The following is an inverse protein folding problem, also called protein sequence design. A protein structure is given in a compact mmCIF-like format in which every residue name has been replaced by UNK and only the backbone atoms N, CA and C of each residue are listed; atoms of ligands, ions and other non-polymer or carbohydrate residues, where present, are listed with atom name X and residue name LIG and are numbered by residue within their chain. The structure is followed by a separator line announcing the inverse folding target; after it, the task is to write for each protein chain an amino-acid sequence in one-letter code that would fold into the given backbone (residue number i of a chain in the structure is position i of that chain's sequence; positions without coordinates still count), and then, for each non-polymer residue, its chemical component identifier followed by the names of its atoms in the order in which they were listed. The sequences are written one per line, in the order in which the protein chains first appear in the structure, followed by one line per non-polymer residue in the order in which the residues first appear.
data_IF_194174559075
#
_entry.id   IF_194174559075
#
_cell.length_a   1.000
_cell.length_b   1.000
_cell.length_c   1.000
_cell.angle_alpha   90.00
_cell.angle_beta   90.00
_cell.angle_gamma   90.00
#
_symmetry.space_group_name_H-M   'P 1'
#
loop_
_entity.id
_entity.type
_entity.pdbx_description
1 polymer ?
#
# COMPACT_ATOMS: atom_id res chain seq x y z
N UNK A 1 -60.05 -21.58 -4.58
CA UNK A 1 -59.82 -20.12 -5.39
C UNK A 1 -58.87 -19.39 -4.89
N UNK A 2 -57.57 -19.86 -4.68
CA UNK A 2 -57.25 -19.56 -5.94
C UNK A 2 -55.95 -18.91 -5.79
N UNK A 3 -54.99 -18.58 -5.50
CA UNK A 3 -53.82 -17.67 -5.81
C UNK A 3 -53.28 -16.84 -6.75
N UNK A 4 -53.92 -15.69 -6.65
CA UNK A 4 -54.05 -14.53 -7.35
C UNK A 4 -53.93 -13.38 -5.93
N UNK A 5 -52.74 -13.08 -5.96
CA UNK A 5 -51.32 -11.72 -6.06
C UNK A 5 -50.08 -12.44 -6.00
N UNK A 6 -49.77 -13.53 -5.95
CA UNK A 6 -47.99 -13.97 -6.36
C UNK A 6 -48.16 -13.99 -7.60
N UNK A 7 -47.69 -12.42 -7.92
CA UNK A 7 -46.88 -11.32 -9.24
C UNK A 7 -47.40 -10.47 -8.51
N UNK A 8 -45.92 -9.15 -9.63
CA UNK A 8 -45.73 -7.85 -9.36
C UNK A 8 -45.23 -7.71 -7.56
N UNK A 9 -44.08 -7.92 -7.06
CA UNK A 9 -43.25 -7.25 -7.88
C UNK A 9 -41.53 -8.15 -8.35
N UNK A 10 -41.71 -8.87 -9.38
CA UNK A 10 -40.32 -9.37 -10.03
C UNK A 10 -39.93 -8.29 -10.45
N UNK A 11 -39.32 -7.25 -10.68
CA UNK A 11 -38.95 -6.04 -10.92
C UNK A 11 -37.11 -5.95 -10.80
N UNK A 12 -35.75 -7.30 -11.19
CA UNK A 12 -35.06 -6.98 -11.87
C UNK A 12 -34.19 -5.71 -10.49
N UNK A 13 -33.80 -6.63 -10.20
CA UNK A 13 -32.21 -5.43 -9.33
C UNK A 13 -31.19 -6.12 -10.66
N UNK A 14 -31.24 -5.20 -11.55
CA UNK A 14 -29.89 -5.48 -12.20
C UNK A 14 -28.58 -4.77 -11.51
N UNK A 15 -28.15 -6.05 -11.37
CA UNK A 15 -26.48 -5.86 -10.83
C UNK A 15 -25.80 -5.65 -11.63
N UNK A 16 -25.54 -3.81 -11.61
CA UNK A 16 -24.51 -2.71 -12.17
C UNK A 16 -23.33 -3.86 -12.34
N UNK A 17 -23.19 -4.72 -13.19
CA UNK A 17 -21.86 -5.43 -13.68
C UNK A 17 -20.62 -4.26 -13.80
N UNK A 18 -20.04 -3.72 -12.83
CA UNK A 18 -18.87 -2.78 -13.26
C UNK A 18 -18.15 -3.84 -14.39
N UNK A 19 -18.44 -3.60 -15.57
CA UNK A 19 -17.77 -4.10 -16.59
C UNK A 19 -16.47 -3.48 -16.86
N UNK A 20 -15.29 -3.79 -16.43
CA UNK A 20 -14.29 -3.52 -16.38
C UNK A 20 -13.64 -3.89 -18.00
N UNK A 21 -13.96 -2.60 -18.95
CA UNK A 21 -13.36 -2.43 -20.01
C UNK A 21 -11.78 -2.75 -19.91
N UNK A 22 -11.53 -3.94 -20.32
CA UNK A 22 -10.12 -4.30 -21.22
C UNK A 22 -9.86 -3.15 -22.31
N UNK A 23 -9.37 -3.13 -22.27
CA UNK A 23 -8.53 -1.87 -23.96
C UNK A 23 -7.78 -2.76 -24.03
N UNK A 24 -8.17 -3.52 -25.74
CA UNK A 24 -8.21 -4.49 -26.25
C UNK A 24 -6.55 -4.10 -26.28
N UNK A 25 -5.65 -5.26 -26.78
CA UNK A 25 -4.21 -5.63 -27.14
C UNK A 25 -3.76 -5.07 -28.48
N UNK A 26 -3.54 -4.26 -28.91
CA UNK A 26 -2.70 -3.94 -29.66
C UNK A 26 -1.69 -4.53 -30.04
N UNK A 27 -0.91 -5.59 -30.61
CA UNK A 27 0.33 -5.86 -30.73
C UNK A 27 0.98 -4.80 -32.23
N UNK A 28 2.04 -3.96 -31.45
CA UNK A 28 2.57 -3.05 -32.49
C UNK A 28 3.96 -2.45 -31.66
N UNK A 29 4.50 -3.35 -31.75
CA UNK A 29 6.38 -2.61 -31.05
C UNK A 29 6.82 -2.65 -30.17
N UNK A 30 7.44 -3.35 -29.62
CA UNK A 30 8.27 -3.65 -28.61
C UNK A 30 9.54 -2.83 -29.24
N UNK A 31 8.87 -1.56 -28.35
CA UNK A 31 10.06 -0.58 -29.00
C UNK A 31 11.54 -0.74 -27.70
N UNK A 32 11.61 -1.89 -27.95
CA UNK A 32 13.39 -2.11 -27.51
C UNK A 32 13.84 -0.76 -27.09
N UNK A 33 13.69 -0.58 -25.17
CA UNK A 33 14.99 0.29 -24.81
C UNK A 33 16.29 -0.48 -25.09
N UNK A 34 16.86 -0.10 -25.86
CA UNK A 34 18.14 -0.73 -26.14
C UNK A 34 18.77 0.78 -25.66
N UNK A 35 19.35 1.34 -24.25
CA UNK A 35 20.09 1.29 -23.66
C UNK A 35 21.25 0.20 -23.77
N UNK A 36 22.30 0.42 -24.84
CA UNK A 36 23.96 -0.05 -24.72
C UNK A 36 23.95 0.89 -23.78
N UNK A 37 24.59 0.14 -22.73
CA UNK A 37 25.80 0.54 -21.99
C UNK A 37 26.95 -0.28 -22.07
N UNK A 38 28.19 0.02 -22.58
CA UNK A 38 28.67 -1.27 -22.68
C UNK A 38 29.48 -1.97 -21.52
N UNK A 39 29.79 -2.90 -21.76
CA UNK A 39 30.06 -3.98 -20.09
C UNK A 39 31.80 -3.17 -20.04
N UNK A 40 32.17 -3.00 -18.55
CA UNK A 40 33.21 -4.26 -17.74
C UNK A 40 33.83 -3.41 -16.63
N UNK A 41 33.67 -4.22 -15.57
CA UNK A 41 34.37 -3.91 -14.50
C UNK A 41 34.31 -5.82 -14.06
N UNK A 42 34.78 -6.61 -14.54
CA UNK A 42 35.70 -7.61 -13.89
C UNK A 42 35.19 -8.40 -12.68
N UNK A 43 34.25 -9.46 -12.86
CA UNK A 43 33.72 -10.23 -11.76
C UNK A 43 34.50 -10.97 -10.96
N UNK A 44 35.41 -10.10 -9.69
CA UNK A 44 36.46 -11.37 -9.14
C UNK A 44 35.88 -12.20 -7.85
N UNK A 45 34.98 -12.67 -8.03
CA UNK A 45 34.56 -13.45 -6.88
C UNK A 45 33.81 -14.69 -7.54
N UNK A 46 34.78 -15.58 -6.63
CA UNK A 46 34.16 -17.36 -6.92
C UNK A 46 32.96 -17.32 -6.34
N UNK A 47 32.01 -18.49 -6.66
CA UNK A 47 30.73 -18.88 -6.19
C UNK A 47 30.57 -19.75 -4.75
N UNK A 48 32.11 -19.56 -4.62
CA UNK A 48 32.13 -20.44 -3.14
C UNK A 48 32.24 -19.12 -2.33
N UNK A 49 32.89 -18.03 -2.58
CA UNK A 49 33.30 -16.74 -1.79
C UNK A 49 31.51 -16.21 -1.52
N UNK A 50 31.18 -16.02 -2.62
CA UNK A 50 29.38 -15.94 -2.91
C UNK A 50 28.58 -16.77 -2.16
N UNK A 51 28.96 -17.58 -1.87
CA UNK A 51 27.65 -18.77 -0.96
C UNK A 51 28.19 -18.28 0.52
N UNK A 52 29.70 -18.58 0.90
CA UNK A 52 29.85 -17.88 2.01
C UNK A 52 29.78 -16.34 3.00
N UNK A 53 29.65 -15.50 1.98
CA UNK A 53 29.04 -14.31 2.30
C UNK A 53 27.73 -13.94 2.17
N UNK A 54 26.71 -14.92 1.32
CA UNK A 54 25.44 -14.96 1.91
C UNK A 54 25.07 -15.63 3.01
N UNK A 55 26.24 -16.88 3.23
CA UNK A 55 25.76 -17.38 4.90
C UNK A 55 26.18 -17.04 5.59
N UNK A 56 27.09 -16.06 6.05
CA UNK A 56 27.47 -15.18 6.60
C UNK A 56 26.79 -13.69 6.39
N UNK A 57 26.05 -13.27 5.58
CA UNK A 57 25.31 -12.34 5.56
C UNK A 57 23.59 -13.23 6.65
N UNK A 58 23.36 -14.22 6.16
CA UNK A 58 22.02 -14.88 6.66
C UNK A 58 22.23 -14.93 8.33
N UNK A 59 23.46 -15.17 8.64
CA UNK A 59 23.47 -15.36 9.47
C UNK A 59 23.89 -14.21 10.68
N UNK A 60 24.10 -13.03 10.43
CA UNK A 60 24.28 -12.31 10.65
C UNK A 60 23.32 -11.05 10.67
N UNK A 61 21.93 -11.50 10.36
CA UNK A 61 20.85 -11.46 10.28
C UNK A 61 20.10 -10.33 9.06
N UNK A 62 20.47 -10.31 7.90
CA UNK A 62 20.55 -9.13 6.97
C UNK A 62 19.55 -9.54 6.10
N UNK A 63 18.50 -10.58 6.26
CA UNK A 63 17.44 -11.28 5.88
C UNK A 63 16.36 -11.82 6.75
N UNK A 64 16.31 -10.76 7.85
CA UNK A 64 16.08 -11.26 9.21
C UNK A 64 14.41 -10.40 8.56
N UNK A 65 13.11 -10.95 8.46
CA UNK A 65 11.85 -11.11 8.71
C UNK A 65 11.59 -8.77 9.01
N UNK A 66 11.66 -8.82 10.02
CA UNK A 66 11.67 -7.51 10.55
C UNK A 66 12.52 -6.28 9.94
N UNK A 67 13.70 -6.59 9.23
CA UNK A 67 14.37 -5.49 8.75
C UNK A 67 14.08 -5.15 7.21
N UNK A 68 13.14 -6.46 6.51
CA UNK A 68 12.33 -6.10 5.37
C UNK A 68 11.30 -5.55 5.99
N UNK A 69 10.59 -6.08 7.00
CA UNK A 69 8.70 -5.08 7.56
C UNK A 69 9.14 -3.63 7.49
N UNK A 70 10.10 -3.05 8.02
CA UNK A 70 10.53 -1.88 7.91
C UNK A 70 10.61 -1.44 6.90
N UNK A 71 11.46 -1.84 6.08
CA UNK A 71 11.74 -1.02 4.38
C UNK A 71 9.94 -1.41 3.94
N UNK A 72 9.59 -2.29 3.80
CA UNK A 72 8.03 -2.16 3.53
C UNK A 72 6.93 -1.64 3.57
N UNK A 73 7.34 -1.30 5.48
CA UNK A 73 5.88 -0.47 5.58
C UNK A 73 5.78 0.85 5.82
N UNK A 74 7.01 1.28 5.62
CA UNK A 74 7.66 2.98 5.22
C UNK A 74 7.09 3.16 3.94
N UNK A 75 7.03 2.47 2.84
CA UNK A 75 6.54 2.65 1.57
C UNK A 75 5.14 2.17 1.60
N UNK A 76 4.57 1.19 2.79
CA UNK A 76 3.05 1.67 2.39
C UNK A 76 2.88 2.43 3.28
N UNK A 77 3.05 2.62 4.52
CA UNK A 77 2.13 4.10 5.30
C UNK A 77 2.54 5.54 4.73
N UNK A 78 3.65 5.38 3.77
CA UNK A 78 3.53 6.82 2.70
C UNK A 78 2.52 6.81 2.10
N UNK A 79 2.01 5.94 1.32
CA UNK A 79 0.81 5.69 -0.04
C UNK A 79 -0.35 5.69 0.79
N UNK A 80 -0.50 5.59 2.26
CA UNK A 80 -1.66 5.76 3.01
C UNK A 80 -1.73 7.42 3.63
N UNK A 81 -0.65 7.86 3.98
CA UNK A 81 -0.48 9.18 4.05
C UNK A 81 -0.66 10.46 3.23
N UNK A 82 -0.53 9.51 2.08
CA UNK A 82 -0.61 10.98 1.16
C UNK A 82 -2.08 10.54 0.89
N UNK A 83 -3.01 9.91 0.72
CA UNK A 83 -4.19 9.52 0.37
C UNK A 83 -5.01 10.72 0.59
N UNK A 84 -4.92 11.68 1.81
CA UNK A 84 -5.39 12.58 2.10
C UNK A 84 -5.06 14.24 0.95
N UNK A 85 -3.75 14.07 1.13
CA UNK A 85 -3.24 15.23 0.08
C UNK A 85 -3.74 15.13 -1.54
N UNK A 86 -3.51 13.47 -1.67
CA UNK A 86 -4.17 13.17 -3.17
C UNK A 86 -5.39 13.51 -3.59
N UNK A 87 -6.11 13.26 -3.00
CA UNK A 87 -7.68 13.34 -2.41
C UNK A 87 -8.47 14.81 -1.92
N UNK A 88 -7.51 15.71 -1.77
CA UNK A 88 -7.57 16.45 -1.04
C UNK A 88 -9.29 17.17 -0.95
N UNK A 89 -9.59 17.44 -2.97
CA UNK A 89 -10.28 18.26 -3.65
C UNK A 89 -12.15 16.72 -3.03
N UNK A 90 -11.61 15.97 -3.13
CA UNK A 90 -12.68 14.95 -2.50
C UNK A 90 -13.22 14.72 -1.13
N UNK A 91 -12.37 15.10 0.02
CA UNK A 91 -12.55 14.97 1.25
C UNK A 91 -12.84 16.39 1.17
N UNK A 92 -12.58 17.72 1.18
CA UNK A 92 -12.84 18.81 1.38
C UNK A 92 -14.48 19.11 1.24
N UNK A 93 -14.30 18.85 -0.43
CA UNK A 93 -15.24 19.23 -1.33
C UNK A 93 -16.78 18.74 -1.11
N UNK A 94 -16.54 17.14 -1.21
CA UNK A 94 -17.51 16.32 -1.37
C UNK A 94 -17.60 15.83 -0.22
N UNK A 95 -17.28 15.42 0.84
CA UNK A 95 -17.18 14.41 2.27
C UNK A 95 -17.31 15.95 3.18
N UNK A 96 -17.17 17.77 2.70
CA UNK A 96 -17.04 18.54 3.77
C UNK A 96 -16.54 18.83 4.89
N UNK A 97 -15.25 17.97 4.52
CA UNK A 97 -14.31 17.76 5.60
C UNK A 97 -13.62 19.26 5.92
N UNK A 98 -13.02 19.35 7.18
CA UNK A 98 -12.43 20.87 7.46
C UNK A 98 -11.21 20.41 7.40
N UNK A 99 -9.86 21.23 6.88
CA UNK A 99 -8.64 21.27 6.52
C UNK A 99 -7.79 21.62 7.51
N UNK A 100 -8.08 20.24 8.47
CA UNK A 100 -7.40 20.28 9.52
C UNK A 100 -6.56 19.23 10.03
N UNK A 101 -6.04 19.11 10.82
CA UNK A 101 -5.01 17.70 11.53
C UNK A 101 -6.27 16.27 12.07
N UNK A 102 -7.43 17.18 12.43
CA UNK A 102 -8.37 16.16 13.09
C UNK A 102 -8.87 15.10 11.71
N UNK A 103 -9.08 15.93 10.26
CA UNK A 103 -9.70 15.28 9.20
C UNK A 103 -8.38 14.58 8.65
N UNK A 104 -6.90 15.14 8.37
CA UNK A 104 -5.58 14.03 8.23
C UNK A 104 -6.15 13.09 8.76
N UNK A 105 -6.38 12.93 10.15
CA UNK A 105 -5.91 12.06 11.25
C UNK A 105 -7.14 11.32 11.10
N UNK A 106 -8.41 11.04 10.84
CA UNK A 106 -9.20 10.18 10.38
C UNK A 106 -9.49 9.72 9.15
N UNK A 107 -8.37 10.36 8.20
CA UNK A 107 -8.72 9.65 6.57
C UNK A 107 -7.59 8.44 6.48
N UNK A 108 -6.29 9.17 7.26
CA UNK A 108 -4.67 8.07 7.36
C UNK A 108 -5.58 7.29 8.18
N UNK A 109 -6.20 7.13 9.79
CA UNK A 109 -6.13 6.27 10.17
C UNK A 109 -7.29 5.14 9.96
N UNK A 110 -8.19 5.31 8.66
CA UNK A 110 -8.75 4.59 7.83
C UNK A 110 -7.95 3.59 7.02
N UNK A 111 -7.71 4.26 6.29
CA UNK A 111 -6.55 3.22 5.33
C UNK A 111 -5.34 2.67 6.21
N UNK A 112 -4.97 3.37 7.52
CA UNK A 112 -4.22 2.24 8.08
C UNK A 112 -4.50 1.25 8.42
N UNK A 113 -6.00 1.11 9.02
CA UNK A 113 -6.59 0.20 9.44
C UNK A 113 -7.14 -0.69 8.28
N UNK A 114 -7.22 -0.49 6.90
CA UNK A 114 -7.35 -1.15 5.56
C UNK A 114 -6.68 -2.24 5.34
N UNK A 115 -5.12 -1.74 5.49
CA UNK A 115 -3.89 -1.84 5.43
C UNK A 115 -3.55 -3.26 6.04
N UNK A 116 -4.05 -2.93 7.81
CA UNK A 116 -3.71 -3.66 8.67
C UNK A 116 -4.65 -4.96 8.56
N UNK A 117 -5.53 -4.68 8.43
CA UNK A 117 -6.43 -6.22 7.75
C UNK A 117 -6.46 -6.94 6.48
N UNK A 118 -5.76 -5.87 5.95
CA UNK A 118 -5.32 -6.40 4.61
C UNK A 118 -4.06 -7.35 5.08
N UNK A 119 -2.84 -7.22 5.73
CA UNK A 119 -1.82 -7.50 6.41
C UNK A 119 -2.10 -8.63 7.58
N UNK A 120 -2.92 -9.06 7.70
CA UNK A 120 -3.51 -9.90 8.97
C UNK A 120 -3.65 -10.99 8.28
N UNK A 121 -3.99 -11.43 7.09
CA UNK A 121 -4.34 -12.56 5.96
C UNK A 121 -2.88 -13.38 5.82
N UNK A 122 -1.40 -12.19 5.91
CA UNK A 122 -0.56 -12.86 5.45
C UNK A 122 -0.04 -13.54 7.01
N UNK A 123 1.03 -14.57 6.43
CA UNK A 123 1.37 -15.33 7.51
C UNK A 123 2.64 -14.66 8.70
N UNK A 124 3.30 -13.40 7.85
CA UNK A 124 3.98 -12.65 8.63
C UNK A 124 3.07 -11.51 8.94
N UNK A 125 1.83 -11.33 9.18
CA UNK A 125 1.52 -9.71 9.14
C UNK A 125 1.81 -8.88 10.63
N UNK A 126 1.79 -9.82 11.16
CA UNK A 126 2.52 -9.10 12.76
C UNK A 126 3.42 -7.79 13.05
N UNK A 127 4.17 -8.65 12.52
CA UNK A 127 5.76 -7.78 11.93
C UNK A 127 4.97 -6.50 11.63
N UNK A 128 4.51 -6.65 10.21
CA UNK A 128 4.22 -5.56 9.66
C UNK A 128 3.52 -4.66 9.97
N UNK A 129 2.39 -5.15 10.65
CA UNK A 129 1.63 -4.42 11.54
C UNK A 129 2.05 -3.80 12.35
N UNK A 130 2.95 -4.34 13.53
CA UNK A 130 3.46 -3.44 14.62
C UNK A 130 4.68 -2.52 14.00
N UNK A 131 5.29 -2.13 12.77
CA UNK A 131 5.76 -1.10 11.90
C UNK A 131 5.09 -0.30 12.02
N UNK A 132 4.03 -0.93 10.85
CA UNK A 132 3.04 0.25 10.30
C UNK A 132 2.72 1.52 11.89
N UNK A 133 2.05 0.77 12.50
CA UNK A 133 1.34 1.43 13.76
C UNK A 133 2.01 2.44 14.57
N UNK A 134 3.64 1.65 14.74
CA UNK A 134 4.54 2.74 15.30
C UNK A 134 4.96 3.98 14.26
N UNK A 135 4.58 3.78 13.62
CA UNK A 135 5.15 4.66 11.50
C UNK A 135 4.20 5.71 11.73
N UNK A 136 2.60 5.30 12.34
CA UNK A 136 1.83 5.96 12.28
C UNK A 136 1.75 6.86 13.09
N UNK A 137 2.18 6.63 14.51
CA UNK A 137 2.03 7.25 15.39
C UNK A 137 3.04 8.15 15.40
N UNK A 138 3.93 8.22 15.08
CA UNK A 138 5.46 8.78 15.04
C UNK A 138 4.70 9.73 14.16
N UNK A 139 3.88 9.59 12.79
CA UNK A 139 3.76 11.08 11.87
C UNK A 139 2.86 12.10 12.92
N UNK A 140 1.87 11.06 13.61
CA UNK A 140 0.74 12.02 14.58
C UNK A 140 1.44 12.72 15.32
N UNK A 141 2.32 12.20 16.25
CA UNK A 141 3.33 13.11 16.97
C UNK A 141 4.39 14.11 16.91
N UNK A 142 4.56 13.65 15.18
CA UNK A 142 5.75 14.93 14.20
C UNK A 142 4.32 15.81 14.25
N UNK A 143 3.82 15.34 14.03
CA UNK A 143 2.63 16.54 13.25
C UNK A 143 1.45 17.42 14.11
N UNK A 144 1.52 16.79 15.92
CA UNK A 144 0.85 17.80 17.05
C UNK A 144 2.05 18.33 17.67
N UNK A 145 3.34 17.89 17.29
CA UNK A 145 4.73 19.11 18.29
C UNK A 145 4.92 20.20 16.58
N UNK A 146 4.37 19.68 15.73
CA UNK A 146 4.67 20.89 14.21
C UNK A 146 3.72 22.23 14.63
N UNK A 147 1.88 21.27 15.25
CA UNK A 147 1.51 22.44 15.17
C UNK A 147 0.94 22.79 16.71
N UNK A 148 2.05 22.59 17.45
CA UNK A 148 2.14 23.67 18.52
C UNK A 148 2.75 22.95 20.41
N UNK A 149 3.28 21.92 20.66
CA UNK A 149 4.15 22.21 22.07
C UNK A 149 5.55 22.30 22.31
N UNK A 150 6.20 23.26 21.35
CA UNK A 150 7.81 23.49 21.78
C UNK A 150 7.65 23.42 23.74
N UNK A 151 8.35 22.51 24.41
CA UNK A 151 8.63 22.42 25.77
C UNK A 151 8.42 23.62 26.60
#
# INVERSE_FOLDING_TARGET
MSNLTKRIISSQIKRTSYTFLQPRIVPATLRLYSTEKEQDQQEKYSPTTKKIVYGLAKAMGYYSKTSTAIRASRTLYAECANQMELNKDFYVKECNLPDNFQSWFSVTQIHVWMLMVHLRAEGNGKIYIQELVNRFFEDAEDRIRSHGVNS
#
